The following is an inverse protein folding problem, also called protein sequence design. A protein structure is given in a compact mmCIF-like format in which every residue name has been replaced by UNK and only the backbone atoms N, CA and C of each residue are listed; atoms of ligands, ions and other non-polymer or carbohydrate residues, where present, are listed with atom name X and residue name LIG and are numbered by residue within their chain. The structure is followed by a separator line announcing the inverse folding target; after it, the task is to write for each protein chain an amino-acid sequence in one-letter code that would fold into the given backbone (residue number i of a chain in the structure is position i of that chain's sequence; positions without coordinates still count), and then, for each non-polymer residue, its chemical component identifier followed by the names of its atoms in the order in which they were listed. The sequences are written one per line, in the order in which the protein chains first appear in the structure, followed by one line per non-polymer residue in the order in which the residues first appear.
data_IF_306962444249
#
_entry.id   IF_306962444249
#
_cell.length_a   1.000
_cell.length_b   1.000
_cell.length_c   1.000
_cell.angle_alpha   90.00
_cell.angle_beta   90.00
_cell.angle_gamma   90.00
#
_symmetry.space_group_name_H-M   'P 1'
#
loop_
_entity.id
_entity.type
_entity.pdbx_description
1 polymer ?
#
# COMPACT_ATOMS: atom_id res chain seq x y z
N UNK A 1 47.93 -4.15 -3.30
CA UNK A 1 46.44 -4.02 -2.36
C UNK A 1 45.81 -2.95 -2.56
N UNK A 2 45.96 -1.48 -3.39
CA UNK A 2 45.37 -0.38 -3.75
C UNK A 2 44.47 -0.91 -4.84
N UNK A 3 44.64 -1.53 -6.02
CA UNK A 3 43.73 -1.89 -7.02
C UNK A 3 42.89 -2.78 -6.53
N UNK A 4 43.01 -3.81 -5.74
CA UNK A 4 41.75 -4.38 -4.93
C UNK A 4 40.44 -3.41 -4.68
N UNK A 5 40.85 -2.61 -4.20
CA UNK A 5 39.95 -1.78 -3.09
C UNK A 5 39.39 -0.53 -4.45
N UNK A 6 39.86 -0.77 -4.84
CA UNK A 6 39.37 0.48 -6.12
C UNK A 6 38.03 -0.25 -7.36
N UNK A 7 39.00 -1.86 -7.12
CA UNK A 7 37.61 -2.49 -8.43
C UNK A 7 36.17 -2.77 -7.59
N UNK A 8 36.54 -3.21 -6.23
CA UNK A 8 35.26 -3.54 -5.38
C UNK A 8 34.87 -2.22 -5.28
N UNK A 9 35.42 -0.80 -5.33
CA UNK A 9 34.17 0.40 -5.72
C UNK A 9 33.52 0.56 -6.26
N UNK A 10 34.43 0.37 -8.01
CA UNK A 10 33.41 0.35 -8.96
C UNK A 10 32.23 -0.48 -8.81
N UNK A 11 32.53 -1.81 -8.57
CA UNK A 11 31.36 -2.53 -8.86
C UNK A 11 30.26 -2.35 -7.70
N UNK A 12 30.70 -1.71 -6.53
CA UNK A 12 29.67 -1.40 -5.57
C UNK A 12 28.56 -0.08 -6.40
N UNK A 13 29.37 0.56 -6.86
CA UNK A 13 28.99 1.70 -7.47
C UNK A 13 27.45 1.26 -8.96
N UNK A 14 28.68 0.22 -9.76
CA UNK A 14 27.27 -0.01 -10.46
C UNK A 14 26.55 -0.75 -10.29
N UNK A 15 26.58 -2.07 -8.75
CA UNK A 15 25.39 -2.04 -8.42
C UNK A 15 24.40 -1.37 -7.55
N UNK A 16 24.61 -0.28 -7.12
CA UNK A 16 24.05 0.83 -7.05
C UNK A 16 23.38 1.43 -7.95
N UNK A 17 23.63 1.45 -9.10
CA UNK A 17 23.20 1.95 -10.48
C UNK A 17 22.28 1.00 -10.97
N UNK A 18 22.48 -0.28 -10.88
CA UNK A 18 22.04 -1.09 -11.28
C UNK A 18 20.29 -1.28 -10.52
N UNK A 19 20.29 -1.32 -8.77
CA UNK A 19 19.39 -1.07 -8.02
C UNK A 19 18.47 0.19 -8.34
N UNK A 20 19.36 1.17 -8.79
CA UNK A 20 18.30 2.48 -9.47
C UNK A 20 17.31 2.24 -10.08
N UNK A 21 17.70 1.67 -11.09
CA UNK A 21 17.21 1.23 -12.62
C UNK A 21 16.19 -0.02 -12.22
N UNK A 22 16.27 -0.68 -11.19
CA UNK A 22 15.57 -2.16 -11.11
C UNK A 22 14.30 -1.33 -10.03
N UNK A 23 14.94 -0.72 -9.27
CA UNK A 23 13.36 0.20 -8.96
C UNK A 23 12.88 1.19 -9.37
N UNK A 24 13.36 1.85 -10.68
CA UNK A 24 12.10 2.35 -11.54
C UNK A 24 11.69 1.67 -12.30
N UNK A 25 11.99 0.26 -12.76
CA UNK A 25 11.61 -0.91 -13.61
C UNK A 25 10.36 -1.58 -12.65
N UNK A 26 10.33 -2.00 -11.07
CA UNK A 26 9.35 -1.80 -10.20
C UNK A 26 8.30 -0.98 -10.52
N UNK A 27 8.76 0.75 -10.13
CA UNK A 27 8.08 1.87 -10.73
C UNK A 27 7.31 1.90 -12.10
N UNK A 28 7.16 0.94 -12.89
CA UNK A 28 6.80 0.70 -14.35
C UNK A 28 6.46 -0.79 -14.94
N UNK A 29 6.30 -1.52 -13.77
CA UNK A 29 5.50 -2.85 -13.76
C UNK A 29 4.19 -2.59 -13.79
N UNK A 30 3.57 -2.97 -15.11
CA UNK A 30 2.25 -2.97 -15.24
C UNK A 30 1.68 -3.64 -14.38
N UNK A 31 0.82 -2.83 -13.29
CA UNK A 31 -0.10 -3.15 -12.54
C UNK A 31 -1.17 -4.04 -13.09
N UNK A 32 -0.87 -5.08 -13.16
CA UNK A 32 -1.97 -6.22 -13.58
C UNK A 32 -2.16 -6.89 -11.69
N UNK A 33 -2.74 -6.02 -11.19
CA UNK A 33 -2.97 -6.82 -9.67
C UNK A 33 -4.37 -6.64 -9.84
N UNK A 34 -5.27 -8.40 -9.66
CA UNK A 34 -6.56 -8.46 -10.13
C UNK A 34 -7.32 -7.62 -8.73
N UNK A 35 -7.06 -6.92 -7.65
CA UNK A 35 -7.68 -6.17 -6.33
C UNK A 35 -8.01 -4.83 -7.43
N UNK A 36 -6.87 -4.25 -8.32
CA UNK A 36 -7.77 -3.03 -9.17
C UNK A 36 -9.18 -2.87 -9.79
N UNK A 37 -9.42 -4.69 -10.27
CA UNK A 37 -10.58 -4.72 -10.55
C UNK A 37 -12.55 -4.68 -9.55
N UNK A 38 -12.15 -4.99 -8.54
CA UNK A 38 -12.90 -5.27 -7.43
C UNK A 38 -13.34 -3.91 -6.72
N UNK A 39 -12.59 -2.58 -7.19
CA UNK A 39 -13.11 -1.88 -6.16
C UNK A 39 -13.39 -0.80 -6.99
N UNK A 40 -13.16 -0.94 -8.81
CA UNK A 40 -14.10 -0.09 -9.63
C UNK A 40 -15.29 -0.62 -9.60
N UNK A 41 -15.91 -1.92 -9.36
CA UNK A 41 -17.14 -2.39 -9.68
C UNK A 41 -17.83 -1.93 -8.06
N UNK A 42 -17.57 -1.11 -7.52
CA UNK A 42 -18.13 -0.40 -5.96
C UNK A 42 -18.84 1.08 -6.54
N UNK A 43 -17.66 1.60 -7.08
CA UNK A 43 -18.47 2.67 -8.42
C UNK A 43 -18.97 2.48 -9.32
N UNK A 44 -19.55 0.81 -10.24
CA UNK A 44 -20.01 0.99 -10.97
C UNK A 44 -21.66 0.25 -10.37
N UNK A 45 -21.24 -0.50 -9.55
CA UNK A 45 -22.52 -0.92 -8.90
C UNK A 45 -23.49 0.13 -8.15
N UNK A 46 -22.82 1.20 -7.58
CA UNK A 46 -23.86 2.62 -7.23
C UNK A 46 -24.50 3.24 -8.29
N UNK A 47 -24.30 2.81 -9.13
CA UNK A 47 -25.24 2.93 -11.17
C UNK A 47 -26.41 1.92 -11.31
N UNK A 48 -26.27 1.45 -10.14
CA UNK A 48 -27.42 -0.11 -10.60
C UNK A 48 -28.50 -0.02 -9.14
N UNK A 49 -28.06 0.49 -8.55
CA UNK A 49 -28.56 0.41 -7.12
C UNK A 49 -29.63 1.81 -6.44
N UNK A 50 -30.81 3.09 -7.46
CA UNK A 50 -31.13 3.91 -7.64
C UNK A 50 -32.30 3.10 -7.21
N UNK A 51 -33.04 3.20 -5.57
CA UNK A 51 -34.24 2.60 -5.72
C UNK A 51 -35.41 3.93 -6.33
N UNK A 52 -36.35 3.12 -7.24
CA UNK A 52 -37.94 3.89 -7.22
C UNK A 52 -38.51 4.42 -6.05
N UNK A 53 -38.89 5.43 -5.38
CA UNK A 53 -39.63 5.72 -4.34
C UNK A 53 -41.02 5.47 -4.25
N UNK A 54 -41.15 4.27 -3.71
CA UNK A 54 -42.42 3.42 -3.66
C UNK A 54 -43.04 3.18 -1.90
N UNK A 55 -43.49 4.00 -1.37
CA UNK A 55 -43.87 3.79 0.41
C UNK A 55 -43.24 2.58 1.21
N UNK A 56 -43.03 3.42 2.04
CA UNK A 56 -42.61 3.15 3.57
C UNK A 56 -43.59 3.62 4.77
N UNK A 57 -44.47 2.68 4.89
CA UNK A 57 -45.26 3.30 6.09
C UNK A 57 -44.39 3.16 7.52
N UNK A 58 -44.61 4.52 8.03
CA UNK A 58 -44.05 4.25 9.35
C UNK A 58 -44.50 4.69 10.63
N UNK A 59 -43.47 3.32 11.58
CA UNK A 59 -44.08 2.93 12.64
C UNK A 59 -43.66 4.51 13.67
N UNK A 60 -44.69 4.28 14.88
CA UNK A 60 -45.11 5.33 15.60
C UNK A 60 -43.47 4.99 16.76
N UNK A 61 -42.95 6.16 17.40
CA UNK A 61 -42.83 6.08 18.83
C UNK A 61 -43.31 6.77 19.72
N UNK A 62 -42.91 6.67 21.01
CA UNK A 62 -44.26 6.97 21.60
C UNK A 62 -43.63 8.69 22.54
N UNK A 63 -45.13 8.99 23.17
CA UNK A 63 -45.09 10.51 23.47
C UNK A 63 -44.18 10.98 24.37
N UNK A 64 -43.83 12.10 24.19
CA UNK A 64 -42.75 12.86 25.58
C UNK A 64 -43.88 14.34 25.28
N UNK A 65 -44.55 14.43 26.20
CA UNK A 65 -45.39 15.62 26.42
C UNK A 65 -44.72 17.28 26.43
N UNK A 66 -45.10 17.86 25.21
CA UNK A 66 -44.37 19.47 25.15
C UNK A 66 -45.91 19.88 25.13
N UNK A 67 -46.31 21.29 25.31
CA UNK A 67 -47.70 22.15 25.09
C UNK A 67 -47.79 22.23 23.88
N UNK A 68 -49.17 22.12 23.27
CA UNK A 68 -49.13 22.31 21.69
C UNK A 68 -48.45 23.85 21.14
N UNK A 69 -48.44 24.78 21.41
CA UNK A 69 -47.98 25.89 21.14
C UNK A 69 -46.26 25.90 20.77
N UNK A 70 -45.52 25.41 22.02
CA UNK A 70 -44.46 25.10 21.56
C UNK A 70 -43.33 24.11 20.55
N UNK A 71 -44.72 23.15 20.26
CA UNK A 71 -44.53 21.93 19.25
C UNK A 71 -44.61 22.48 17.85
N UNK A 72 -45.08 23.61 17.48
CA UNK A 72 -46.03 23.75 16.35
C UNK A 72 -44.53 24.78 15.84
N UNK A 73 -44.38 25.35 16.16
CA UNK A 73 -43.44 26.86 15.53
C UNK A 73 -42.19 25.83 15.73
N UNK A 74 -41.86 25.01 16.60
CA UNK A 74 -39.85 24.19 16.77
C UNK A 74 -40.30 23.33 15.33
N UNK A 75 -41.12 22.09 15.14
CA UNK A 75 -41.55 21.48 13.77
C UNK A 75 -41.25 22.08 12.82
N UNK A 76 -41.96 23.44 12.41
CA UNK A 76 -41.93 24.14 10.61
C UNK A 76 -40.45 24.76 10.68
N UNK A 77 -39.51 25.15 11.83
CA UNK A 77 -38.19 25.37 11.69
C UNK A 77 -37.26 24.22 11.68
N UNK A 78 -37.56 22.90 12.23
CA UNK A 78 -36.67 21.97 12.07
C UNK A 78 -36.70 20.49 11.04
N UNK A 79 -38.21 20.98 10.55
CA UNK A 79 -38.32 20.08 9.27
C UNK A 79 -38.09 21.05 8.09
N UNK A 80 -37.64 22.12 8.34
CA UNK A 80 -37.04 23.18 7.28
C UNK A 80 -35.54 23.06 7.15
N UNK A 81 -35.30 22.84 8.21
CA UNK A 81 -33.96 22.77 8.75
C UNK A 81 -33.07 21.14 8.32
N UNK A 82 -34.04 20.32 8.34
CA UNK A 82 -33.15 18.87 8.15
C UNK A 82 -33.74 18.54 6.19
N UNK A 83 -34.32 19.53 5.69
CA UNK A 83 -34.90 19.62 4.46
C UNK A 83 -33.79 19.73 3.56
N UNK A 84 -32.66 20.60 3.76
CA UNK A 84 -32.01 21.80 3.58
C UNK A 84 -30.41 20.43 2.11
N UNK A 85 -30.25 19.55 3.86
CA UNK A 85 -28.81 19.19 3.28
C UNK A 85 -28.82 17.84 2.39
N UNK A 86 -29.78 17.41 1.65
CA UNK A 86 -29.82 16.68 0.34
C UNK A 86 -30.59 17.37 -0.86
N UNK A 87 -30.03 18.37 -1.13
CA UNK A 87 -30.35 19.05 -2.89
C UNK A 87 -29.83 17.81 -3.15
N UNK A 88 -30.90 17.82 -4.01
CA UNK A 88 -30.66 16.38 -5.62
C UNK A 88 -29.27 17.45 -6.18
N UNK A 89 -29.27 18.59 -6.27
CA UNK A 89 -28.25 19.01 -7.30
C UNK A 89 -27.37 18.23 -6.62
N UNK A 90 -26.21 18.88 -5.17
CA UNK A 90 -25.13 18.28 -4.90
C UNK A 90 -25.20 17.10 -5.08
N UNK A 91 -26.01 16.18 -5.11
CA UNK A 91 -25.58 14.70 -5.68
C UNK A 91 -25.34 14.17 -6.87
N UNK A 92 -25.80 15.68 -7.57
CA UNK A 92 -25.44 15.23 -9.46
C UNK A 92 -24.08 15.56 -9.22
N UNK A 93 -24.29 16.75 -8.95
CA UNK A 93 -22.83 17.23 -8.97
C UNK A 93 -21.80 16.66 -8.54
N UNK A 94 -21.80 15.88 -7.17
CA UNK A 94 -20.66 14.78 -6.87
C UNK A 94 -20.71 13.47 -7.85
N UNK A 95 -21.92 13.09 -8.40
CA UNK A 95 -21.65 11.93 -9.34
C UNK A 95 -21.08 12.38 -10.76
N UNK A 96 -20.96 13.42 -10.91
CA UNK A 96 -20.20 14.00 -12.16
C UNK A 96 -18.76 14.11 -11.76
N UNK A 97 -18.51 15.03 -10.39
CA UNK A 97 -17.29 14.73 -10.02
C UNK A 97 -16.43 13.79 -9.62
N UNK A 98 -17.25 12.72 -9.43
CA UNK A 98 -16.54 11.10 -8.86
C UNK A 98 -16.07 10.39 -10.37
N UNK A 99 -17.37 10.80 -11.45
CA UNK A 99 -17.01 10.42 -12.50
C UNK A 99 -15.37 11.23 -13.43
N UNK A 100 -15.44 12.07 -13.50
CA UNK A 100 -13.99 13.19 -13.81
C UNK A 100 -13.01 12.15 -13.25
N UNK A 101 -12.78 11.85 -11.50
CA UNK A 101 -11.95 11.67 -11.30
C UNK A 101 -11.57 10.42 -11.93
N UNK A 102 -12.48 9.48 -12.07
CA UNK A 102 -12.33 7.69 -12.72
C UNK A 102 -11.63 8.06 -14.40
N UNK A 103 -12.31 8.72 -15.15
CA UNK A 103 -11.93 9.32 -16.13
C UNK A 103 -10.24 9.33 -16.12
N UNK A 104 -9.71 10.56 -15.38
CA UNK A 104 -8.63 11.28 -15.56
C UNK A 104 -7.48 9.56 -14.95
N UNK A 105 -8.03 9.24 -13.97
CA UNK A 105 -7.47 7.82 -13.39
C UNK A 105 -6.97 6.92 -14.33
N UNK A 106 -7.99 6.48 -15.33
CA UNK A 106 -8.15 5.33 -16.31
C UNK A 106 -7.28 6.02 -17.50
N UNK A 107 -7.09 7.57 -17.48
CA UNK A 107 -6.29 7.84 -18.92
C UNK A 107 -4.97 7.71 -17.73
N UNK A 108 -4.29 7.63 -16.90
CA UNK A 108 -3.25 8.10 -15.89
C UNK A 108 -2.57 9.44 -15.66
N UNK A 109 -3.92 9.99 -15.45
CA UNK A 109 -3.42 11.80 -15.66
C UNK A 109 -3.62 12.11 -13.79
N UNK A 110 -2.40 11.56 -13.14
CA UNK A 110 -2.04 11.28 -12.02
C UNK A 110 -2.17 12.57 -11.60
N UNK A 111 -1.74 13.47 -11.53
CA UNK A 111 -1.78 15.19 -11.13
C UNK A 111 -3.21 15.45 -11.16
N UNK A 112 -3.81 15.40 -12.39
CA UNK A 112 -5.13 15.80 -12.14
C UNK A 112 -6.73 15.06 -11.44
N UNK A 113 -5.96 13.84 -11.15
CA UNK A 113 -6.43 12.70 -9.95
C UNK A 113 -6.50 13.27 -8.48
N UNK A 114 -5.30 14.30 -8.63
CA UNK A 114 -4.81 14.45 -7.02
C UNK A 114 -5.70 15.86 -6.83
N UNK A 115 -6.04 16.76 -8.00
CA UNK A 115 -6.86 17.95 -7.98
C UNK A 115 -8.31 17.65 -7.48
N UNK A 116 -8.46 16.98 -8.60
CA UNK A 116 -9.94 16.40 -8.84
C UNK A 116 -10.69 16.06 -7.28
N UNK A 117 -9.53 14.60 -7.03
CA UNK A 117 -10.04 14.36 -5.22
C UNK A 117 -10.24 15.05 -4.61
N UNK A 118 -9.15 16.21 -4.21
CA UNK A 118 -9.12 16.70 -3.37
C UNK A 118 -10.02 18.09 -3.22
N UNK A 119 -10.49 18.17 -4.57
CA UNK A 119 -11.72 19.42 -4.16
C UNK A 119 -13.32 18.62 -4.57
N UNK A 120 -13.24 17.31 -4.94
CA UNK A 120 -14.22 16.46 -4.50
C UNK A 120 -14.61 16.15 -2.82
N UNK A 121 -13.49 15.74 -1.71
CA UNK A 121 -13.64 15.76 -0.77
C UNK A 121 -13.76 16.78 0.11
N UNK A 122 -13.31 17.99 -0.37
CA UNK A 122 -13.17 19.36 0.19
C UNK A 122 -15.24 19.89 0.01
N UNK A 123 -15.49 19.50 -1.22
CA UNK A 123 -17.09 19.75 -1.33
C UNK A 123 -18.10 18.91 -0.58
N UNK A 124 -17.55 17.44 -0.51
CA UNK A 124 -18.71 16.20 -0.34
C UNK A 124 -17.88 15.59 0.85
N UNK A 125 -17.81 15.89 1.96
CA UNK A 125 -16.81 15.15 2.84
C UNK A 125 -17.97 13.82 3.25
N UNK A 126 -19.16 14.17 3.19
CA UNK A 126 -20.36 13.15 3.82
C UNK A 126 -21.04 12.16 2.36
N UNK A 127 -20.16 12.28 1.16
CA UNK A 127 -20.12 11.70 0.02
C UNK A 127 -20.23 9.97 0.50
N UNK A 128 -21.10 9.05 -0.13
CA UNK A 128 -21.09 7.78 -0.19
C UNK A 128 -19.67 7.20 -1.00
N UNK A 129 -19.47 7.64 -1.88
CA UNK A 129 -18.21 8.14 -2.68
C UNK A 129 -16.61 8.55 -2.35
N UNK A 130 -16.74 8.95 -0.80
CA UNK A 130 -15.65 9.40 -0.37
C UNK A 130 -14.15 8.60 0.04
N UNK A 131 -14.40 7.46 0.08
CA UNK A 131 -13.81 6.44 0.77
C UNK A 131 -12.84 5.94 -1.09
N UNK A 132 -13.44 6.16 -1.89
CA UNK A 132 -13.37 5.71 -3.26
C UNK A 132 -12.21 6.71 -3.98
N UNK A 133 -12.52 8.46 -3.46
CA UNK A 133 -12.26 9.52 -3.82
C UNK A 133 -10.62 9.54 -2.98
N UNK A 134 -10.81 9.23 -1.78
CA UNK A 134 -9.30 9.34 -1.19
C UNK A 134 -8.47 7.91 -1.51
N UNK A 135 -9.34 7.10 -2.26
CA UNK A 135 -8.20 5.24 -2.84
C UNK A 135 -8.11 6.04 -4.05
N UNK A 136 -8.27 6.78 -4.83
CA UNK A 136 -7.89 7.27 -6.07
C UNK A 136 -6.94 8.40 -6.05
N UNK A 137 -7.09 9.17 -4.86
CA UNK A 137 -5.95 10.23 -4.47
C UNK A 137 -4.60 9.58 -4.44
N UNK A 138 -4.86 8.69 -3.21
CA UNK A 138 -3.79 7.39 -2.55
C UNK A 138 -3.10 6.78 -3.74
N UNK A 139 -3.62 6.25 -4.81
CA UNK A 139 -2.91 5.45 -5.54
C UNK A 139 -1.99 6.34 -6.55
N UNK A 140 -3.04 7.47 -7.34
CA UNK A 140 -2.66 9.13 -7.53
C UNK A 140 -0.92 9.33 -7.11
N UNK A 141 -1.16 9.88 -6.10
CA UNK A 141 -0.09 10.02 -5.16
C UNK A 141 0.94 8.99 -4.66
N UNK A 142 0.68 7.93 -5.08
CA UNK A 142 1.61 6.84 -5.28
C UNK A 142 2.45 6.41 -6.62
N UNK A 143 1.35 6.88 -7.70
CA UNK A 143 2.25 6.48 -9.25
C UNK A 143 3.18 7.85 -9.33
N UNK A 144 2.91 9.01 -8.40
CA UNK A 144 3.67 10.72 -8.77
C UNK A 144 5.03 10.42 -7.73
N UNK A 145 5.31 8.87 -7.12
CA UNK A 145 6.55 8.96 -5.84
C UNK A 145 6.10 10.27 -4.59
N UNK A 146 5.06 10.19 -4.57
CA UNK A 146 4.62 11.59 -3.68
C UNK A 146 4.43 10.40 -2.75
N UNK A 147 5.10 9.93 -1.63
CA UNK A 147 4.97 8.81 -0.25
C UNK A 147 4.58 9.17 0.59
N UNK A 148 4.89 9.97 0.91
CA UNK A 148 4.13 10.74 2.57
C UNK A 148 2.84 11.23 2.19
N UNK A 149 2.35 11.90 1.18
CA UNK A 149 1.04 12.05 1.16
C UNK A 149 0.38 11.08 0.88
N UNK A 150 0.77 10.10 -0.10
CA UNK A 150 -0.02 8.79 -0.48
C UNK A 150 -0.06 8.16 0.88
N UNK A 151 0.61 7.49 1.97
CA UNK A 151 0.43 7.10 3.44
C UNK A 151 -0.72 8.11 3.91
N UNK A 152 -0.62 9.40 3.85
CA UNK A 152 -1.69 10.10 4.64
C UNK A 152 -3.23 9.70 4.31
N UNK A 153 -3.13 9.58 2.38
CA UNK A 153 -4.06 9.27 1.80
C UNK A 153 -4.97 7.76 1.98
N UNK A 154 -4.03 7.01 2.04
CA UNK A 154 -4.35 5.48 2.77
C UNK A 154 -5.16 5.51 3.62
N UNK A 155 -4.28 6.37 4.83
CA UNK A 155 -4.89 6.01 6.54
C UNK A 155 -6.11 6.57 6.08
N UNK A 156 -6.56 7.69 5.82
CA UNK A 156 -7.65 8.60 5.44
C UNK A 156 -8.84 7.09 5.02
N UNK A 157 -8.37 6.07 3.88
CA UNK A 157 -8.96 5.11 3.08
C UNK A 157 -9.41 4.27 4.40
N UNK A 158 -8.37 3.96 5.14
CA UNK A 158 -8.70 2.92 6.30
C UNK A 158 -9.50 3.28 7.39
N UNK A 159 -9.69 4.81 7.52
CA UNK A 159 -10.64 5.31 8.72
C UNK A 159 -12.06 5.48 7.68
N UNK A 160 -12.54 5.71 6.68
CA UNK A 160 -13.20 6.05 6.02
C UNK A 160 -14.00 4.77 5.46
N UNK A 161 -13.17 3.50 4.97
CA UNK A 161 -14.01 2.34 4.55
C UNK A 161 -13.88 1.21 5.44
N UNK A 162 -15.19 0.44 4.73
CA UNK A 162 -15.51 -0.77 5.66
C UNK A 162 -15.43 -2.43 4.96
N UNK A 163 -14.68 -1.75 3.72
CA UNK A 163 -14.69 -2.80 2.50
C UNK A 163 -13.20 -3.66 2.86
N UNK A 164 -13.14 -4.64 3.05
CA UNK A 164 -11.94 -5.55 3.44
C UNK A 164 -10.88 -5.86 2.67
N UNK A 165 -11.34 -6.05 1.06
CA UNK A 165 -10.40 -5.64 0.30
C UNK A 165 -9.73 -4.11 -0.15
N UNK A 166 -10.24 -3.16 0.29
CA UNK A 166 -9.68 -1.78 0.09
C UNK A 166 -9.22 -1.31 0.99
N UNK A 167 -9.74 -2.39 2.73
CA UNK A 167 -8.80 -2.16 3.31
C UNK A 167 -7.42 -2.71 3.76
N UNK A 168 -7.25 -3.83 2.93
CA UNK A 168 -5.87 -4.77 2.45
C UNK A 168 -5.25 -4.35 1.50
N UNK A 169 -5.73 -3.52 0.41
CA UNK A 169 -4.81 -2.65 -0.61
C UNK A 169 -4.13 -1.64 0.06
N UNK A 170 -4.99 -0.45 0.96
CA UNK A 170 -5.31 0.14 1.71
C UNK A 170 -3.52 0.21 2.51
N UNK A 171 -3.66 -0.98 3.32
CA UNK A 171 -2.38 -1.66 4.87
C UNK A 171 -1.45 -1.83 3.26
N UNK A 172 -1.62 -2.78 2.19
CA UNK A 172 -0.53 -3.02 1.44
C UNK A 172 0.40 -1.76 0.59
N UNK A 173 -0.33 -0.67 0.28
CA UNK A 173 0.61 0.29 -0.16
C UNK A 173 0.80 1.32 0.75
N UNK A 174 0.40 1.76 1.95
CA UNK A 174 1.47 1.98 3.45
C UNK A 174 2.38 1.54 3.25
N UNK A 175 2.60 0.05 3.36
CA UNK A 175 3.91 -0.26 3.57
C UNK A 175 4.96 -0.23 2.44
N UNK A 176 4.35 -0.42 1.28
CA UNK A 176 5.11 0.00 0.43
C UNK A 176 5.82 1.17 0.27
N UNK A 177 4.44 2.49 0.38
CA UNK A 177 5.20 3.89 0.42
C UNK A 177 6.05 4.15 1.32
N UNK A 178 5.79 3.71 2.72
CA UNK A 178 6.61 3.64 3.32
C UNK A 178 7.95 3.25 3.46
N UNK A 179 8.11 2.09 2.58
CA UNK A 179 9.45 1.74 2.45
C UNK A 179 10.12 2.12 1.35
N UNK A 180 9.53 2.78 0.27
CA UNK A 180 9.86 3.63 -0.88
C UNK A 180 10.59 5.14 -0.32
N UNK A 181 9.81 5.58 0.64
CA UNK A 181 10.07 6.91 1.65
C UNK A 181 11.29 6.45 2.50
N UNK A 182 11.41 5.24 2.79
CA UNK A 182 13.16 5.15 3.42
C UNK A 182 13.87 4.64 2.65
N UNK A 183 13.87 3.95 1.50
CA UNK A 183 14.92 4.25 0.37
C UNK A 183 15.28 5.11 -0.08
N UNK A 184 14.19 6.08 -0.35
CA UNK A 184 14.73 7.75 -0.90
C UNK A 184 15.58 8.40 0.25
N UNK A 185 15.06 8.34 1.39
CA UNK A 185 15.52 9.05 2.65
C UNK A 185 17.35 8.64 2.69
N UNK A 186 18.71 9.59 3.15
CA UNK A 186 20.09 9.32 3.41
C UNK A 186 19.85 8.33 4.75
N UNK A 187 20.97 7.53 4.22
CA UNK A 187 21.16 5.97 4.99
C UNK A 187 20.97 6.29 6.67
N UNK A 188 21.98 7.51 6.67
CA UNK A 188 21.61 7.64 8.22
C UNK A 188 20.89 8.74 8.92
N UNK A 189 19.63 9.28 8.29
CA UNK A 189 18.57 9.85 8.70
C UNK A 189 17.83 9.52 10.06
N UNK A 190 17.11 9.83 10.77
CA UNK A 190 16.28 9.80 11.60
C UNK A 190 14.71 9.65 10.89
N UNK A 191 14.69 10.16 9.53
CA UNK A 191 13.83 10.06 9.21
C UNK A 191 13.68 8.62 8.03
N UNK A 192 14.89 8.48 7.88
CA UNK A 192 14.57 6.82 7.21
C UNK A 192 14.64 5.39 8.26
N UNK A 193 15.17 6.12 9.79
CA UNK A 193 15.18 4.89 11.09
C UNK A 193 13.37 5.02 10.83
N UNK A 194 12.46 6.35 11.39
CA UNK A 194 11.29 6.10 11.85
C UNK A 194 10.75 5.46 10.52
N UNK A 195 10.92 6.08 9.23
CA UNK A 195 10.10 4.93 7.94
C UNK A 195 10.07 3.18 8.32
N UNK A 196 11.50 2.82 8.07
CA UNK A 196 11.50 1.72 8.09
C UNK A 196 11.27 1.02 9.56
N UNK A 197 11.56 1.55 11.11
CA UNK A 197 10.93 1.20 12.34
C UNK A 197 8.95 0.80 11.75
N UNK A 198 8.47 2.25 11.48
CA UNK A 198 6.94 1.77 11.03
C UNK A 198 6.75 1.11 10.40
N UNK A 199 7.27 0.49 8.48
CA UNK A 199 7.00 -0.14 8.03
C UNK A 199 6.79 -1.42 8.73
N UNK A 200 8.48 -1.92 9.37
CA UNK A 200 8.35 -3.38 9.94
C UNK A 200 7.06 -3.18 11.19
N UNK A 201 6.50 -2.54 11.76
CA UNK A 201 5.30 -2.80 12.60
C UNK A 201 4.25 -3.17 11.76
N UNK A 202 4.05 -2.67 10.54
CA UNK A 202 2.89 -3.12 9.82
C UNK A 202 2.81 -4.34 9.03
N UNK A 203 4.38 -4.67 8.57
CA UNK A 203 4.51 -5.83 7.79
C UNK A 203 4.02 -6.75 9.03
N UNK A 204 4.57 -6.84 10.28
CA UNK A 204 4.39 -7.34 11.24
C UNK A 204 2.58 -7.68 11.74
N UNK A 205 2.09 -6.72 11.17
CA UNK A 205 0.77 -6.92 12.06
C UNK A 205 -0.47 -7.44 10.71
N UNK A 206 0.50 -7.31 9.09
CA UNK A 206 -0.23 -7.27 8.05
C UNK A 206 -0.90 -9.16 7.99
N UNK A 207 -0.47 -10.16 8.31
CA UNK A 207 -0.54 -11.26 8.23
C UNK A 207 -1.81 -11.71 9.24
N UNK A 208 -1.77 -11.36 10.58
CA UNK A 208 -3.04 -10.97 11.69
C UNK A 208 -3.79 -10.30 11.06
N UNK A 209 -3.75 -9.03 10.33
CA UNK A 209 -5.12 -8.45 9.93
C UNK A 209 -5.67 -9.45 8.12
N UNK A 210 -4.72 -9.92 7.78
CA UNK A 210 -5.19 -10.17 6.04
C UNK A 210 -4.22 -11.84 5.73
N UNK A 211 -4.65 -12.69 6.46
CA UNK A 211 -4.06 -13.91 6.85
C UNK A 211 -4.39 -14.75 5.27
N UNK A 212 -4.99 -14.62 4.56
CA UNK A 212 -5.33 -14.99 3.39
C UNK A 212 -4.94 -14.19 2.19
N UNK A 213 -3.97 -13.10 2.30
CA UNK A 213 -3.35 -12.35 1.18
C UNK A 213 -2.92 -13.04 0.38
N UNK A 214 -3.27 -12.33 -1.14
CA UNK A 214 -1.91 -12.84 -2.07
C UNK A 214 -0.33 -12.16 -2.01
N UNK A 215 -0.57 -10.80 -0.92
CA UNK A 215 0.27 -10.27 -1.29
C UNK A 215 1.31 -10.86 -0.17
N UNK A 216 1.12 -11.76 0.74
CA UNK A 216 1.71 -12.12 1.88
C UNK A 216 3.28 -12.31 1.64
N UNK A 217 3.68 -12.77 0.15
CA UNK A 217 4.90 -13.62 -0.33
C UNK A 217 6.17 -11.82 -0.46
N UNK A 218 5.04 -11.25 -1.26
CA UNK A 218 5.46 -9.57 -1.62
C UNK A 218 6.09 -8.85 -0.34
N UNK A 219 4.92 -8.79 0.64
CA UNK A 219 4.74 -7.76 2.09
C UNK A 219 6.59 -8.66 2.77
N UNK A 220 6.69 -9.95 2.74
CA UNK A 220 8.34 -10.45 3.35
C UNK A 220 9.01 -10.35 2.89
N UNK A 221 9.47 -10.41 1.31
CA UNK A 221 10.22 -10.36 0.51
C UNK A 221 10.76 -8.83 0.70
N UNK A 222 9.30 -7.46 1.14
CA UNK A 222 9.95 -6.05 1.57
C UNK A 222 10.72 -5.94 2.87
N UNK A 223 10.31 -6.94 3.87
CA UNK A 223 10.94 -7.27 5.20
C UNK A 223 12.38 -7.53 5.07
N UNK A 224 12.58 -8.63 4.04
CA UNK A 224 14.17 -9.04 4.03
C UNK A 224 14.92 -8.08 3.27
N UNK A 225 14.32 -6.98 2.32
CA UNK A 225 15.21 -6.20 1.46
C UNK A 225 15.39 -5.13 2.76
N UNK A 226 14.43 -4.72 3.54
CA UNK A 226 14.92 -3.82 5.02
C UNK A 226 16.04 -4.71 5.39
N UNK A 227 15.78 -5.74 5.75
CA UNK A 227 16.99 -6.48 6.39
C UNK A 227 18.40 -6.14 5.86
N UNK A 228 18.44 -6.29 4.41
CA UNK A 228 19.92 -6.57 3.58
C UNK A 228 19.96 -5.06 3.16
N UNK A 229 19.35 -4.18 3.59
CA UNK A 229 19.48 -2.47 3.53
C UNK A 229 20.13 -2.06 5.14
N UNK A 230 20.10 -2.73 5.89
CA UNK A 230 20.43 -2.52 6.95
C UNK A 230 21.89 -3.44 7.60
N UNK A 231 22.00 -3.99 6.64
CA UNK A 231 22.80 -5.14 7.26
C UNK A 231 22.91 -6.18 7.55
N UNK A 232 21.58 -6.40 8.21
CA UNK A 232 21.08 -7.60 9.17
C UNK A 232 20.74 -9.03 8.46
N UNK A 233 21.62 -9.52 7.73
CA UNK A 233 21.67 -10.26 6.96
C UNK A 233 21.07 -11.58 7.51
N UNK A 234 20.86 -12.13 8.51
CA UNK A 234 20.79 -13.51 9.40
C UNK A 234 19.13 -13.35 9.27
N UNK A 235 18.55 -12.07 9.79
CA UNK A 235 17.16 -11.73 9.98
C UNK A 235 16.37 -11.92 8.49
N UNK A 236 17.10 -11.42 7.30
CA UNK A 236 17.01 -11.40 6.34
C UNK A 236 16.78 -12.89 5.43
N UNK A 237 17.64 -13.32 5.61
CA UNK A 237 17.97 -15.10 5.22
C UNK A 237 16.24 -15.38 6.09
N UNK A 238 16.01 -15.49 7.39
CA UNK A 238 14.81 -15.49 7.38
C UNK A 238 13.34 -15.25 6.78
N UNK A 239 13.08 -14.20 6.65
CA UNK A 239 12.50 -13.06 6.21
C UNK A 239 12.42 -13.99 4.71
N UNK A 240 13.17 -14.51 4.22
CA UNK A 240 13.12 -14.75 2.43
C UNK A 240 12.79 -16.23 2.44
N UNK A 241 13.09 -17.06 3.78
CA UNK A 241 12.07 -18.38 3.81
C UNK A 241 11.11 -18.38 4.17
N UNK A 242 10.37 -17.28 5.09
CA UNK A 242 8.91 -17.24 5.02
C UNK A 242 8.55 -16.29 3.85
N UNK A 243 9.22 -15.61 2.97
CA UNK A 243 8.30 -15.15 1.68
C UNK A 243 8.54 -16.36 1.06
N UNK A 244 9.44 -17.18 0.69
CA UNK A 244 9.06 -18.99 -0.46
C UNK A 244 8.06 -19.31 0.25
N UNK A 245 8.09 -19.17 1.74
CA UNK A 245 6.30 -20.69 1.91
C UNK A 245 5.60 -19.54 1.91
N UNK A 246 5.20 -18.19 1.84
CA UNK A 246 4.06 -17.02 1.56
C UNK A 246 3.56 -17.05 0.08
N UNK A 247 4.78 -17.57 -1.23
CA UNK A 247 4.87 -17.27 -1.74
C UNK A 247 3.83 -18.64 -3.07
N UNK A 248 2.82 -18.62 -2.67
CA UNK A 248 2.07 -19.87 -3.15
C UNK A 248 1.75 -20.53 -4.30
N UNK A 249 1.78 -18.85 -5.32
CA UNK A 249 1.94 -19.09 -6.54
C UNK A 249 3.43 -19.14 -7.47
N UNK A 250 4.63 -19.63 -6.61
CA UNK A 250 5.89 -19.18 -7.01
C UNK A 250 6.34 -17.93 -7.41
N UNK A 251 5.89 -17.01 -7.93
CA UNK A 251 6.41 -16.29 -8.83
C UNK A 251 7.36 -14.84 -8.39
N UNK A 252 7.70 -15.17 -7.00
CA UNK A 252 8.90 -14.58 -6.66
C UNK A 252 9.90 -15.41 -6.57
N UNK A 253 10.35 -16.73 -7.15
CA UNK A 253 11.22 -17.68 -6.77
C UNK A 253 12.73 -17.23 -6.99
N UNK A 254 12.98 -16.57 -8.33
CA UNK A 254 13.89 -16.02 -8.86
C UNK A 254 14.35 -14.76 -7.79
N UNK A 255 13.14 -13.85 -7.53
CA UNK A 255 13.75 -12.84 -6.98
C UNK A 255 14.50 -13.10 -5.27
N UNK A 256 13.61 -14.59 -5.03
CA UNK A 256 13.65 -14.70 -3.33
C UNK A 256 15.13 -15.34 -3.74
N UNK A 257 15.41 -16.15 -4.73
CA UNK A 257 17.02 -16.94 -4.88
C UNK A 257 17.79 -15.91 -5.07
N UNK A 258 17.86 -15.34 -5.44
CA UNK A 258 18.65 -13.84 -5.81
C UNK A 258 19.39 -13.54 -4.29
N UNK A 259 17.98 -13.00 -3.91
CA UNK A 259 18.54 -12.21 -2.33
C UNK A 259 18.88 -13.39 -1.44
N UNK A 260 18.11 -14.41 -1.53
CA UNK A 260 18.76 -14.79 0.05
C UNK A 260 20.62 -15.90 -0.54
N UNK A 261 20.83 -15.85 -1.66
CA UNK A 261 22.16 -16.20 -2.10
C UNK A 261 23.50 -15.13 -1.85
N UNK A 262 22.56 -13.69 -2.01
CA UNK A 262 23.44 -12.48 -1.63
C UNK A 262 23.50 -12.70 -0.50
N UNK A 263 22.47 -12.50 0.43
CA UNK A 263 22.40 -12.61 1.94
C UNK A 263 22.90 -13.42 2.47
N UNK A 264 23.23 -14.58 2.08
CA UNK A 264 24.29 -15.62 2.72
C UNK A 264 25.42 -15.11 2.44
N UNK A 265 25.47 -14.85 1.17
CA UNK A 265 27.12 -14.25 1.45
C UNK A 265 27.48 -13.43 2.02
N UNK A 266 26.96 -12.35 2.31
CA UNK A 266 27.50 -11.39 3.23
C UNK A 266 27.59 -11.93 4.85
N UNK A 267 26.21 -12.67 4.82
CA UNK A 267 26.33 -13.30 6.53
C UNK A 267 27.46 -13.92 6.64
N UNK A 268 28.22 -14.94 5.63
CA UNK A 268 29.23 -15.51 6.20
C UNK A 268 30.50 -14.39 6.04
N UNK A 269 30.34 -13.63 5.39
CA UNK A 269 31.53 -12.89 5.27
C UNK A 269 31.74 -11.55 6.64
N UNK A 270 30.79 -11.14 7.00
CA UNK A 270 30.21 -10.96 8.88
C UNK A 270 30.75 -11.84 9.67
N UNK A 271 30.16 -12.58 9.59
CA UNK A 271 30.75 -14.52 10.57
C UNK A 271 32.33 -14.74 10.53
N UNK A 272 32.71 -14.35 9.20
CA UNK A 272 34.42 -14.29 9.00
C UNK A 272 34.80 -13.43 9.66
N UNK A 273 34.44 -12.20 9.59
CA UNK A 273 34.94 -11.10 10.48
C UNK A 273 35.02 -11.34 12.09
N UNK A 274 33.80 -11.95 12.41
CA UNK A 274 33.52 -12.04 13.63
C UNK A 274 34.58 -13.17 14.17
N UNK A 275 34.60 -14.26 13.63
CA UNK A 275 36.04 -15.32 13.98
C UNK A 275 35.08 -16.91 14.14
N UNK A 276 33.31 -16.51 13.27
CA UNK A 276 32.67 -17.59 13.35
C UNK A 276 32.83 -18.68 12.52
N UNK A 277 34.16 -18.93 12.40
CA UNK A 277 34.61 -20.19 11.12
C UNK A 277 33.19 -21.25 10.66
N UNK A 278 32.84 -21.97 11.65
CA UNK A 278 31.90 -23.20 10.90
C UNK A 278 30.89 -22.06 10.32
N UNK A 279 30.09 -21.22 11.59
CA UNK A 279 28.76 -20.96 10.78
C UNK A 279 28.62 -20.52 9.30
N UNK A 280 29.97 -19.70 8.99
CA UNK A 280 30.51 -18.70 8.30
C UNK A 280 30.52 -19.71 6.54
N UNK A 281 31.12 -21.12 6.97
CA UNK A 281 31.27 -21.96 6.33
C UNK A 281 29.95 -22.34 5.69
N UNK A 282 28.82 -22.86 6.78
CA UNK A 282 27.97 -22.97 6.42
C UNK A 282 26.82 -22.05 5.66
N UNK A 283 26.89 -20.49 6.47
CA UNK A 283 26.63 -19.53 5.15
C UNK A 283 26.81 -19.71 3.92
N UNK A 284 28.14 -20.44 3.87
CA UNK A 284 28.48 -20.13 2.36
C UNK A 284 28.18 -21.28 1.56
N UNK A 285 28.09 -22.18 1.74
CA UNK A 285 27.58 -23.73 1.58
C UNK A 285 26.21 -23.65 0.80
N UNK A 286 25.42 -22.65 1.85
CA UNK A 286 24.30 -22.13 1.63
C UNK A 286 23.86 -21.62 0.24
N UNK A 287 24.92 -20.57 0.42
CA UNK A 287 24.81 -19.58 -0.86
C UNK A 287 25.22 -19.88 -1.89
N UNK A 288 26.37 -20.88 -2.34
CA UNK A 288 26.51 -21.75 -3.12
C UNK A 288 25.79 -22.82 -3.73
N UNK A 289 24.85 -23.62 -3.22
CA UNK A 289 23.43 -24.19 -3.57
C UNK A 289 22.55 -23.65 -4.05
N UNK A 290 22.44 -22.19 -3.57
CA UNK A 290 21.27 -21.52 -4.41
C UNK A 290 22.01 -20.87 -5.63
N UNK A 291 23.16 -20.51 -5.66
CA UNK A 291 23.65 -19.94 -6.95
C UNK A 291 23.45 -20.77 -7.88
N UNK A 292 23.79 -22.15 -7.42
CA UNK A 292 24.23 -23.43 -8.63
C UNK A 292 22.54 -23.75 -8.96
N UNK A 293 21.64 -23.23 -7.97
CA UNK A 293 20.42 -23.29 -8.85
C UNK A 293 19.72 -22.61 -9.64
N UNK A 294 20.11 -21.20 -9.41
CA UNK A 294 19.92 -19.99 -10.45
C UNK A 294 21.13 -20.40 -11.90
N UNK A 295 21.77 -20.49 -11.81
CA UNK A 295 22.99 -21.56 -12.39
C UNK A 295 22.23 -22.04 -13.90
N UNK A 296 21.86 -23.47 -13.13
CA UNK A 296 20.66 -24.50 -13.64
C UNK A 296 19.84 -24.15 -14.45
N UNK A 297 19.02 -23.00 -14.07
CA UNK A 297 17.76 -22.88 -14.83
C UNK A 297 16.73 -23.47 -14.02
N UNK A 298 16.01 -22.08 -13.36
CA UNK A 298 14.49 -22.70 -12.45
C UNK A 298 13.68 -23.16 -13.82
N UNK A 299 13.69 -24.58 -13.33
CA UNK A 299 12.96 -25.51 -14.30
C UNK A 299 11.09 -25.60 -13.89
#
# INVERSE_FOLDING_TARGET
MLNQAHHQREKMEDMKKSEVKQTRRIGSAKGTSSMGKSSLRSLSRAREKIPNPTHVTLAHPPSLSLSLDQMVTLRILLSALLAISLSPLSAQEGAEAAKKIVEAYDNQRYDEVVKLSEAFIKATPQSLNISSAYLLLARSQYNLSQWAPAVAAYRKVQSVSKEKDVLEEAAYYIIQSLAAQAGAAPEKSAERKKSVAETLTLITAFPKQFPESKSLGEIRLLQARLHIQEGAFAEASQDLDAARSSDKEKELTEDIDYLQAYAEAQRARQLLADFKKTDAEAALARAGQIYSRIAAGSN
#
